data_IF_136928820239
#
_entry.id   IF_136928820239
#
_cell.length_a   1.000
_cell.length_b   1.000
_cell.length_c   1.000
_cell.angle_alpha   90.00
_cell.angle_beta   90.00
_cell.angle_gamma   90.00
#
_symmetry.space_group_name_H-M   'P 1'
#
loop_
_entity.id
_entity.type
_entity.pdbx_description
1 polymer ?
#
# COMPACT_ATOMS: atom_id res chain seq x y z
N UNK A 1 -0.23 -24.84 -8.49
CA UNK A 1 0.09 -23.95 -7.78
C UNK A 1 0.91 -22.86 -7.79
N UNK A 2 0.21 -22.32 -9.23
CA UNK A 2 1.02 -20.80 -9.63
C UNK A 2 0.27 -19.89 -8.75
N UNK A 3 0.53 -19.52 -7.51
CA UNK A 3 0.09 -19.24 -6.29
C UNK A 3 -0.49 -17.87 -6.05
N UNK A 4 -1.07 -17.23 -4.91
CA UNK A 4 -1.36 -16.13 -4.74
C UNK A 4 -0.75 -14.79 -4.90
N UNK A 5 0.32 -14.88 -5.64
CA UNK A 5 2.07 -15.19 -5.49
C UNK A 5 2.46 -14.75 -6.68
N UNK A 6 1.41 -14.90 -7.97
CA UNK A 6 1.90 -14.13 -8.92
C UNK A 6 1.27 -12.82 -9.22
N UNK A 7 0.26 -12.62 -8.30
CA UNK A 7 -0.70 -11.51 -7.81
C UNK A 7 -0.28 -10.03 -7.14
N UNK A 8 0.22 -10.48 -6.00
CA UNK A 8 0.89 -9.47 -4.69
C UNK A 8 2.66 -9.51 -5.83
N UNK A 9 2.94 -9.97 -6.73
CA UNK A 9 3.97 -9.73 -7.82
C UNK A 9 3.71 -8.88 -9.05
N UNK A 10 2.50 -8.36 -9.15
CA UNK A 10 2.40 -6.71 -9.52
C UNK A 10 2.48 -6.05 -8.90
N UNK A 11 2.43 -6.54 -6.98
CA UNK A 11 1.43 -5.90 -6.08
C UNK A 11 2.24 -4.59 -5.60
N UNK A 12 3.56 -3.85 -6.06
CA UNK A 12 3.76 -2.49 -5.79
C UNK A 12 4.31 -1.90 -7.04
N UNK A 13 4.12 -2.61 -7.90
CA UNK A 13 4.06 -1.91 -9.68
C UNK A 13 2.12 -1.34 -9.92
N UNK A 14 2.44 -0.25 -9.87
CA UNK A 14 3.46 0.67 -11.12
C UNK A 14 2.87 0.26 -12.15
N UNK A 15 1.38 -0.30 -12.33
CA UNK A 15 0.73 -0.78 -14.16
C UNK A 15 -0.43 0.53 -13.92
N UNK A 16 -0.66 1.09 -15.04
CA UNK A 16 -1.87 1.39 -15.50
C UNK A 16 -1.95 0.20 -16.25
N UNK A 17 -3.08 0.21 -17.18
CA UNK A 17 -3.55 -0.68 -17.99
C UNK A 17 -4.43 -2.22 -18.26
N UNK A 18 -4.75 -2.19 -18.78
CA UNK A 18 -6.52 -2.81 -18.54
C UNK A 18 -6.40 -4.54 -17.94
N UNK A 19 -7.09 -5.06 -17.36
CA UNK A 19 -8.10 -6.69 -17.37
C UNK A 19 -8.30 -6.53 -18.61
N UNK A 20 -8.45 -7.88 -19.28
CA UNK A 20 -8.73 -8.50 -20.54
C UNK A 20 -10.54 -7.88 -20.85
N UNK A 21 -11.25 -8.06 -21.79
CA UNK A 21 -12.31 -7.66 -21.69
C UNK A 21 -12.98 -8.34 -21.49
N UNK A 22 -13.90 -8.09 -20.44
CA UNK A 22 -15.33 -8.99 -19.98
C UNK A 22 -16.14 -8.46 -21.43
N UNK A 23 -16.25 -9.47 -22.00
CA UNK A 23 -17.27 -9.65 -23.17
C UNK A 23 -18.54 -9.30 -22.32
N UNK A 24 -18.58 -8.00 -22.72
CA UNK A 24 -20.21 -7.43 -22.70
C UNK A 24 -21.21 -8.76 -23.02
N UNK A 25 -22.01 -9.20 -21.64
CA UNK A 25 -23.84 -10.14 -22.15
C UNK A 25 -24.32 -8.52 -22.81
N UNK A 26 -24.59 -8.42 -23.75
CA UNK A 26 -25.74 -8.15 -24.39
C UNK A 26 -27.11 -7.31 -23.52
N UNK A 27 -27.21 -6.35 -23.27
CA UNK A 27 -28.56 -5.89 -23.09
C UNK A 27 -29.76 -6.35 -22.28
N UNK A 28 -30.50 -6.34 -21.07
CA UNK A 28 -31.54 -7.02 -20.42
C UNK A 28 -31.78 -6.43 -18.98
N UNK A 29 -32.44 -5.47 -18.92
CA UNK A 29 -33.38 -4.55 -18.34
C UNK A 29 -32.61 -4.13 -16.28
N UNK A 30 -33.20 -3.25 -15.72
CA UNK A 30 -33.35 -3.26 -14.47
C UNK A 30 -33.67 -3.69 -13.17
N UNK A 31 -33.11 -5.11 -12.59
CA UNK A 31 -33.51 -5.71 -11.36
C UNK A 31 -32.76 -5.45 -10.23
N UNK A 32 -33.79 -4.64 -9.82
CA UNK A 32 -34.15 -4.39 -8.03
C UNK A 32 -33.43 -5.74 -7.50
N UNK A 33 -32.83 -6.04 -7.21
CA UNK A 33 -32.04 -7.42 -6.34
C UNK A 33 -31.12 -7.34 -6.14
N UNK A 34 -30.70 -8.04 -4.48
CA UNK A 34 -29.35 -7.69 -3.73
C UNK A 34 -28.50 -8.55 -4.59
N UNK A 35 -27.72 -8.34 -5.38
CA UNK A 35 -26.70 -9.11 -5.13
C UNK A 35 -26.18 -9.15 -4.42
N UNK A 36 -25.77 -10.80 -3.87
CA UNK A 36 -24.65 -11.38 -3.36
C UNK A 36 -23.34 -10.98 -3.05
N UNK A 37 -23.15 -10.29 -1.85
CA UNK A 37 -21.71 -9.24 -1.45
C UNK A 37 -20.77 -10.47 -1.72
N UNK A 38 -20.26 -10.34 -2.59
CA UNK A 38 -18.70 -10.46 -3.17
C UNK A 38 -17.59 -11.08 -1.60
N UNK A 39 -17.05 -12.15 -1.38
CA UNK A 39 -16.98 -12.63 -0.44
C UNK A 39 -15.34 -11.26 0.41
N UNK A 40 -15.05 -10.70 -0.77
CA UNK A 40 -13.69 -9.90 -0.57
C UNK A 40 -14.99 -8.46 -0.24
N UNK A 41 -15.84 -8.09 -0.38
CA UNK A 41 -16.54 -7.12 -0.19
C UNK A 41 -16.77 -6.82 1.43
N UNK A 42 -17.02 -8.56 1.81
CA UNK A 42 -17.86 -8.91 3.17
C UNK A 42 -16.34 -9.06 4.25
N UNK A 43 -15.35 -9.31 3.61
CA UNK A 43 -13.78 -9.25 4.50
C UNK A 43 -13.55 -7.67 4.75
N UNK A 44 -13.21 -6.97 3.75
CA UNK A 44 -13.78 -5.43 4.05
C UNK A 44 -14.50 -4.95 4.95
N UNK A 45 -15.78 -5.30 4.41
CA UNK A 45 -16.39 -4.65 5.69
C UNK A 45 -16.57 -5.23 7.21
N UNK A 46 -15.98 -6.22 7.42
CA UNK A 46 -15.65 -6.89 8.29
C UNK A 46 -14.65 -6.20 9.29
N UNK A 47 -13.10 -6.37 8.33
CA UNK A 47 -12.10 -5.87 9.15
C UNK A 47 -11.34 -4.97 8.97
N UNK A 48 -11.87 -4.13 7.89
CA UNK A 48 -11.62 -2.77 7.75
C UNK A 48 -12.53 -1.75 8.18
N UNK A 49 -12.56 -0.06 8.28
CA UNK A 49 -13.17 0.46 8.79
C UNK A 49 -13.61 1.21 10.08
N UNK A 50 -12.22 0.85 10.73
CA UNK A 50 -12.20 1.02 11.94
C UNK A 50 -11.67 2.53 12.90
N UNK A 51 -12.56 3.30 13.28
CA UNK A 51 -11.78 4.61 14.00
C UNK A 51 -10.04 4.23 14.25
N UNK A 52 -8.98 4.84 13.83
CA UNK A 52 -8.19 4.60 13.97
C UNK A 52 -7.14 5.04 15.88
N UNK A 53 -7.72 5.95 15.97
CA UNK A 53 -7.42 5.82 17.46
C UNK A 53 -8.45 4.90 18.51
N UNK A 54 -9.51 4.46 18.21
CA UNK A 54 -9.36 3.06 18.72
C UNK A 54 -8.73 2.09 18.49
N UNK A 55 -8.27 1.71 17.36
CA UNK A 55 -7.22 0.75 17.11
C UNK A 55 -6.22 1.22 17.73
N UNK A 56 -5.12 1.98 17.82
CA UNK A 56 -4.59 2.50 18.31
C UNK A 56 -4.34 1.71 19.84
N UNK A 57 -5.14 2.00 20.68
CA UNK A 57 -5.46 1.92 21.93
C UNK A 57 -5.86 0.32 21.95
N UNK A 58 -6.19 -0.66 20.95
CA UNK A 58 -6.30 -1.93 21.51
C UNK A 58 -4.73 -2.59 21.44
N UNK A 59 -3.83 -2.14 19.89
CA UNK A 59 -2.61 -2.12 19.75
C UNK A 59 -1.57 -1.95 20.64
N UNK A 60 -2.39 -1.22 22.17
CA UNK A 60 -1.08 -0.82 22.97
C UNK A 60 -1.19 -1.87 23.71
N UNK A 61 -2.44 -2.48 24.26
CA UNK A 61 -2.70 -3.92 24.97
C UNK A 61 -1.95 -5.16 24.60
N UNK A 62 -1.12 -5.43 23.20
CA UNK A 62 -0.52 -6.25 22.81
C UNK A 62 1.15 -6.47 23.70
N UNK A 63 1.11 -5.17 24.12
CA UNK A 63 2.73 -5.27 24.84
C UNK A 63 4.13 -6.12 24.10
N UNK A 64 3.59 -6.23 22.94
CA UNK A 64 4.18 -6.76 21.90
C UNK A 64 5.94 -5.77 21.64
N UNK A 65 6.69 -4.74 22.58
CA UNK A 65 7.37 -3.52 22.16
C UNK A 65 7.66 -3.05 21.22
N UNK A 66 6.72 -3.34 19.88
CA UNK A 66 6.71 -2.35 18.79
C UNK A 66 6.29 -0.87 19.20
N UNK A 67 6.75 -0.20 18.06
CA UNK A 67 6.04 1.41 18.48
C UNK A 67 4.75 1.41 18.06
N UNK A 68 4.31 2.87 18.83
CA UNK A 68 2.69 2.68 18.49
C UNK A 68 2.07 3.88 17.57
N UNK A 69 1.25 3.11 17.03
CA UNK A 69 1.14 4.24 15.82
C UNK A 69 0.58 5.66 16.38
N UNK A 70 1.09 6.92 15.64
CA UNK A 70 0.48 8.25 16.33
C UNK A 70 -0.34 8.03 14.91
N UNK A 71 -1.59 9.26 15.37
CA UNK A 71 -2.80 9.82 14.71
C UNK A 71 -2.32 10.97 13.92
N UNK A 72 -2.05 11.12 12.63
CA UNK A 72 -1.98 12.44 11.99
C UNK A 72 -3.02 12.72 10.75
N UNK A 73 -2.98 13.74 10.01
CA UNK A 73 -3.71 13.81 9.46
C UNK A 73 -2.80 14.04 8.11
N UNK A 74 -3.10 13.54 6.82
CA UNK A 74 -2.21 13.77 5.40
C UNK A 74 -3.27 14.61 4.61
N UNK A 75 -2.31 14.82 3.61
CA UNK A 75 -2.79 15.83 2.59
C UNK A 75 -3.29 14.82 1.41
N UNK A 76 -4.32 15.39 0.59
CA UNK A 76 -4.93 14.69 -0.21
C UNK A 76 -3.74 14.47 -1.23
N UNK A 77 -4.07 13.47 -2.17
CA UNK A 77 -2.70 13.49 -3.47
C UNK A 77 -2.87 14.40 -3.76
N UNK A 78 -1.48 15.19 -3.90
CA UNK A 78 -1.27 16.83 -4.80
C UNK A 78 -1.19 15.84 -6.54
N UNK A 79 -1.83 16.64 -7.27
CA UNK A 79 -1.76 16.28 -8.79
C UNK A 79 -0.41 15.82 -9.10
N UNK A 80 0.03 14.35 -9.92
CA UNK A 80 1.50 14.23 -10.41
C UNK A 80 1.90 15.43 -10.91
N UNK A 81 1.26 16.17 -11.77
CA UNK A 81 1.41 17.12 -12.77
C UNK A 81 2.34 18.62 -11.89
N UNK A 82 2.00 18.90 -10.64
CA UNK A 82 2.70 19.50 -9.74
C UNK A 82 3.88 19.40 -9.37
N UNK A 83 4.43 17.63 -9.36
CA UNK A 83 5.72 17.28 -9.44
C UNK A 83 6.25 17.45 -10.69
N UNK A 84 6.18 17.15 -11.71
CA UNK A 84 6.21 17.54 -13.25
C UNK A 84 6.33 18.89 -13.83
N UNK A 85 5.82 20.30 -13.22
CA UNK A 85 5.78 21.03 -13.19
C UNK A 85 7.49 21.71 -13.85
N UNK A 86 8.87 21.45 -13.55
CA UNK A 86 10.00 21.64 -13.83
C UNK A 86 9.70 20.92 -15.46
N UNK A 87 9.14 19.96 -15.93
CA UNK A 87 9.65 19.26 -17.47
C UNK A 87 8.99 20.41 -18.24
N UNK A 88 9.44 20.87 -19.61
CA UNK A 88 9.49 21.35 -20.82
C UNK A 88 7.91 20.13 -21.23
N UNK A 89 7.10 20.74 -22.02
CA UNK A 89 6.00 19.99 -22.63
C UNK A 89 6.47 18.98 -23.72
N UNK A 90 7.84 18.96 -24.11
CA UNK A 90 8.84 18.00 -24.82
C UNK A 90 8.34 16.48 -23.89
N UNK A 91 9.50 16.91 -22.74
CA UNK A 91 9.52 15.91 -21.71
C UNK A 91 8.13 15.12 -21.21
N UNK A 92 7.37 15.73 -20.60
CA UNK A 92 6.34 16.10 -20.10
C UNK A 92 5.73 15.08 -20.76
N UNK A 93 5.51 15.12 -22.37
CA UNK A 93 5.10 14.06 -23.56
C UNK A 93 5.93 12.81 -23.71
N UNK A 94 7.58 12.78 -23.51
CA UNK A 94 8.31 11.81 -23.33
C UNK A 94 7.79 11.10 -21.46
N UNK A 95 7.45 11.62 -20.64
CA UNK A 95 7.30 10.96 -19.39
C UNK A 95 5.97 10.36 -19.65
N UNK A 96 4.53 11.11 -20.25
CA UNK A 96 3.56 10.43 -20.43
C UNK A 96 3.60 8.87 -21.75
N UNK A 97 4.39 8.90 -23.12
CA UNK A 97 4.15 8.31 -23.16
C UNK A 97 5.10 6.90 -23.04
N UNK A 98 5.63 6.94 -21.97
CA UNK A 98 6.57 5.70 -21.19
C UNK A 98 5.72 5.42 -20.04
N UNK A 99 4.83 6.66 -19.27
CA UNK A 99 3.89 6.21 -18.49
C UNK A 99 2.81 5.13 -19.29
N UNK A 100 2.21 5.33 -20.42
CA UNK A 100 1.20 4.47 -21.25
C UNK A 100 2.34 3.13 -21.93
N UNK A 101 3.56 3.12 -21.87
CA UNK A 101 4.29 2.06 -21.99
C UNK A 101 4.04 1.13 -21.18
N UNK A 102 4.68 1.23 -19.84
CA UNK A 102 4.61 0.81 -18.53
C UNK A 102 2.73 0.49 -18.20
N UNK A 103 2.31 1.13 -18.77
CA UNK A 103 0.78 0.85 -18.00
C UNK A 103 0.54 -0.43 -19.26
N UNK A 104 0.46 -0.26 -20.34
CA UNK A 104 -0.01 -0.98 -21.46
C UNK A 104 1.06 -2.20 -21.22
N UNK A 105 1.94 -2.57 -19.60
CA UNK A 105 2.70 -3.95 -19.83
C UNK A 105 3.32 -4.22 -21.50
N UNK A 106 3.93 -3.02 -21.57
CA UNK A 106 5.09 -3.54 -23.35
C UNK A 106 6.49 -2.56 -22.83
N UNK A 107 7.30 -3.72 -23.54
CA UNK A 107 8.86 -3.45 -23.41
C UNK A 107 8.99 -2.93 -24.40
N UNK A 108 9.62 -1.60 -24.31
CA UNK A 108 10.17 -0.49 -25.24
C UNK A 108 11.70 0.11 -24.54
N UNK A 109 12.89 -0.85 -24.90
CA UNK A 109 14.30 -0.16 -24.83
C UNK A 109 14.34 1.61 -25.00
N UNK A 110 13.76 1.81 -26.39
CA UNK A 110 14.18 2.99 -26.83
C UNK A 110 12.95 4.24 -25.64
N UNK A 111 11.81 3.71 -25.31
CA UNK A 111 11.37 4.79 -23.87
C UNK A 111 12.15 4.71 -22.87
N UNK A 112 12.76 3.35 -22.14
CA UNK A 112 13.26 3.19 -21.16
C UNK A 112 15.12 4.44 -21.39
N UNK A 113 15.13 4.20 -22.26
CA UNK A 113 16.43 5.44 -22.55
C UNK A 113 16.54 6.90 -22.69
N UNK A 114 15.23 6.98 -23.08
CA UNK A 114 14.63 8.35 -23.11
C UNK A 114 14.14 8.64 -21.60
N UNK A 115 13.83 8.25 -21.03
CA UNK A 115 13.43 8.51 -19.36
C UNK A 115 14.74 8.35 -18.63
N UNK A 116 15.56 7.31 -18.62
CA UNK A 116 16.96 7.84 -18.19
C UNK A 116 17.68 8.72 -18.64
N UNK A 117 17.43 8.72 -19.79
CA UNK A 117 17.94 10.63 -19.98
C UNK A 117 17.56 11.81 -19.48
N UNK A 118 16.19 11.97 -19.17
CA UNK A 118 15.35 12.69 -18.52
C UNK A 118 15.65 12.62 -17.29
N UNK A 119 15.59 11.28 -16.43
CA UNK A 119 15.96 11.27 -15.27
C UNK A 119 17.65 12.05 -15.23
N UNK A 120 18.61 11.89 -15.71
CA UNK A 120 19.65 12.45 -15.81
C UNK A 120 19.64 13.96 -16.10
N UNK A 121 18.94 14.44 -16.39
CA UNK A 121 18.67 16.04 -16.50
C UNK A 121 17.73 16.54 -15.45
N UNK A 122 17.05 15.70 -14.74
CA UNK A 122 16.07 16.10 -13.26
C UNK A 122 16.23 15.26 -12.38
N UNK A 123 17.48 14.85 -12.08
CA UNK A 123 17.53 14.48 -11.24
C UNK A 123 16.74 14.54 -9.64
N UNK A 124 16.36 15.48 -9.15
CA UNK A 124 15.06 15.96 -8.50
C UNK A 124 14.31 15.50 -8.45
N UNK A 125 13.47 14.79 -9.35
CA UNK A 125 11.93 14.64 -9.71
C UNK A 125 12.02 13.29 -9.23
N UNK A 126 11.16 12.67 -8.18
CA UNK A 126 11.31 11.30 -7.95
C UNK A 126 10.07 10.34 -8.70
N UNK A 127 9.06 11.07 -9.52
CA UNK A 127 8.39 10.29 -10.17
C UNK A 127 8.51 10.07 -11.69
N UNK A 128 10.16 10.00 -11.92
CA UNK A 128 10.73 9.94 -12.90
C UNK A 128 11.15 8.63 -12.44
N UNK A 129 12.37 8.69 -11.54
CA UNK A 129 12.82 7.60 -10.90
C UNK A 129 11.60 6.06 -10.57
N UNK A 130 10.31 6.38 -9.50
CA UNK A 130 9.61 5.96 -9.72
C UNK A 130 9.00 4.83 -10.64
N UNK A 131 8.62 5.51 -11.99
CA UNK A 131 8.12 5.40 -13.53
C UNK A 131 9.41 3.72 -13.67
N UNK A 132 11.16 4.66 -13.56
CA UNK A 132 12.00 3.80 -14.31
C UNK A 132 12.12 2.62 -13.61
N UNK A 133 12.09 2.72 -12.00
CA UNK A 133 11.70 1.36 -11.41
C UNK A 133 11.05 0.63 -11.31
N UNK A 134 9.49 0.95 -11.88
CA UNK A 134 8.54 0.30 -12.19
C UNK A 134 8.83 -0.56 -13.32
N UNK A 135 9.20 0.31 -14.69
CA UNK A 135 9.71 -0.46 -15.73
C UNK A 135 10.77 -1.61 -15.72
N UNK A 136 12.02 -1.70 -14.48
CA UNK A 136 12.89 -2.15 -14.40
C UNK A 136 12.20 -3.21 -13.66
N UNK A 137 11.90 -3.04 -12.67
CA UNK A 137 11.06 -4.37 -11.94
C UNK A 137 11.04 -5.98 -12.50
N UNK A 138 9.84 -4.85 -13.69
CA UNK A 138 9.02 -5.98 -14.85
C UNK A 138 9.99 -6.47 -16.05
N UNK A 139 10.61 -5.82 -16.52
CA UNK A 139 11.48 -5.90 -18.08
C UNK A 139 12.95 -6.38 -18.22
N UNK A 140 13.28 -5.48 -16.67
CA UNK A 140 14.64 -5.90 -16.29
C UNK A 140 15.42 -6.03 -15.12
N UNK A 141 15.01 -7.25 -13.71
CA UNK A 141 15.12 -6.81 -13.38
C UNK A 141 17.03 -6.95 -12.17
N UNK A 142 17.51 -7.47 -12.90
CA UNK A 142 18.52 -7.46 -13.24
C UNK A 142 19.30 -5.97 -12.87
N UNK A 143 18.72 -5.22 -13.46
CA UNK A 143 18.83 -3.44 -13.23
C UNK A 143 18.41 -2.72 -12.27
N UNK A 144 17.34 -3.28 -11.72
CA UNK A 144 16.42 -2.55 -10.63
C UNK A 144 17.17 -2.09 -9.57
N UNK A 145 17.46 -3.17 -8.85
CA UNK A 145 18.21 -2.79 -7.51
C UNK A 145 19.15 -2.14 -7.26
N UNK A 146 20.56 -2.55 -8.13
CA UNK A 146 21.20 -1.05 -8.71
C UNK A 146 21.06 0.16 -8.60
N UNK A 147 19.53 -0.05 -10.03
CA UNK A 147 19.04 1.91 -9.87
C UNK A 147 18.34 2.16 -8.78
N UNK A 148 17.54 1.41 -8.02
CA UNK A 148 16.78 1.99 -6.81
C UNK A 148 18.20 2.39 -5.91
N UNK A 149 18.94 1.88 -5.59
CA UNK A 149 19.93 2.14 -4.51
C UNK A 149 20.67 3.11 -5.50
N UNK A 150 21.26 3.84 -6.13
CA UNK A 150 22.17 4.13 -6.72
C UNK A 150 21.58 5.48 -6.23
N UNK A 151 19.62 5.48 -6.69
CA UNK A 151 18.88 6.92 -6.27
C UNK A 151 19.17 7.26 -4.86
N UNK A 152 18.82 6.08 -4.43
CA UNK A 152 18.23 6.52 -2.58
C UNK A 152 20.03 6.91 -2.37
N UNK A 153 21.13 6.43 -2.58
CA UNK A 153 22.38 6.91 -2.36
C UNK A 153 22.49 8.59 -2.42
N UNK A 154 21.39 9.02 -3.95
CA UNK A 154 21.61 10.53 -3.87
C UNK A 154 20.62 11.40 -2.94
N UNK A 155 19.77 10.51 -3.25
CA UNK A 155 18.32 11.01 -2.85
C UNK A 155 17.82 10.18 -1.40
N UNK A 156 18.27 10.42 -0.53
CA UNK A 156 17.51 9.46 0.73
C UNK A 156 16.39 9.96 1.39
N UNK A 157 15.76 11.30 0.84
CA UNK A 157 14.46 11.50 1.46
C UNK A 157 13.55 11.59 0.35
N UNK A 158 13.82 10.59 -0.63
CA UNK A 158 12.58 9.92 -1.62
C UNK A 158 11.73 8.47 -0.54
N UNK A 159 11.15 9.29 -0.22
CA UNK A 159 10.28 8.44 0.81
C UNK A 159 9.57 7.21 -0.10
N UNK A 160 8.80 8.01 -0.52
CA UNK A 160 7.19 6.58 -1.38
C UNK A 160 8.51 5.47 -2.86
N UNK A 161 9.59 6.14 -2.74
CA UNK A 161 11.00 5.43 -3.72
C UNK A 161 11.33 4.21 -2.54
N UNK A 162 12.15 4.73 -1.28
CA UNK A 162 11.93 4.03 -0.38
C UNK A 162 11.16 2.31 0.16
N UNK A 163 9.69 3.24 0.04
CA UNK A 163 9.23 2.63 0.73
C UNK A 163 8.25 1.31 -0.32
N UNK A 164 8.15 1.48 -0.88
CA UNK A 164 7.53 0.99 -2.77
C UNK A 164 8.82 -0.05 -3.10
N UNK A 165 10.34 0.12 -2.91
CA UNK A 165 11.09 -0.89 -2.71
C UNK A 165 11.14 -1.95 -1.81
N UNK A 166 11.28 -1.17 -0.51
CA UNK A 166 11.37 -2.30 0.22
C UNK A 166 10.43 -2.90 0.71
N UNK A 167 8.95 -2.86 0.09
CA UNK A 167 8.14 -4.02 -0.10
C UNK A 167 7.72 -4.33 -1.09
N UNK A 168 8.54 -4.00 -2.04
CA UNK A 168 8.85 -4.97 -3.28
C UNK A 168 10.09 -5.89 -2.89
N UNK A 169 11.25 -5.99 -2.08
CA UNK A 169 12.03 -6.51 -1.46
C UNK A 169 11.23 -7.90 -0.62
N UNK A 170 10.12 -7.77 0.31
CA UNK A 170 9.52 -8.75 1.13
C UNK A 170 8.64 -9.27 0.24
N UNK A 171 8.19 -8.93 -1.03
CA UNK A 171 7.58 -9.48 -1.62
C UNK A 171 8.31 -10.58 -2.75
N UNK A 172 9.66 -10.30 -3.35
CA UNK A 172 10.25 -10.94 -4.09
C UNK A 172 11.14 -12.03 -3.48
N UNK A 173 10.95 -11.99 -1.94
CA UNK A 173 11.88 -13.03 -1.43
C UNK A 173 10.63 -13.87 -0.38
N UNK A 174 9.57 -13.96 -0.54
CA UNK A 174 8.64 -14.74 0.37
C UNK A 174 9.04 -16.28 0.19
N UNK A 175 8.88 -16.81 1.72
CA UNK A 175 8.80 -16.56 2.51
C UNK A 175 10.20 -15.84 3.16
N UNK A 176 10.24 -14.91 3.88
CA UNK A 176 10.97 -13.83 4.24
C UNK A 176 12.39 -14.45 4.92
N UNK A 177 13.24 -14.34 4.60
CA UNK A 177 14.23 -15.05 4.97
C UNK A 177 15.21 -13.64 6.01
N UNK A 178 16.10 -14.14 6.84
CA UNK A 178 16.69 -12.84 7.79
C UNK A 178 17.39 -11.91 7.28
N UNK A 179 18.17 -12.76 6.42
CA UNK A 179 18.96 -11.15 5.35
C UNK A 179 18.04 -9.95 4.61
N UNK A 180 16.98 -10.71 3.76
CA UNK A 180 15.60 -10.06 3.57
C UNK A 180 15.18 -8.99 4.99
N UNK A 181 15.00 -9.00 5.58
CA UNK A 181 14.64 -8.91 7.20
C UNK A 181 15.69 -7.47 7.39
N UNK A 182 16.75 -8.07 7.43
CA UNK A 182 17.61 -7.07 7.55
C UNK A 182 17.85 -5.51 7.19
N UNK A 183 17.47 -6.21 5.42
CA UNK A 183 17.77 -5.13 4.33
C UNK A 183 16.68 -4.39 4.41
N UNK A 184 15.32 -4.70 4.79
CA UNK A 184 14.26 -4.15 5.01
C UNK A 184 14.86 -3.40 6.09
N UNK A 185 15.32 -3.26 7.39
CA UNK A 185 14.65 -2.66 8.59
C UNK A 185 16.36 -1.40 7.97
N UNK A 186 17.36 -2.32 7.31
CA UNK A 186 18.07 -1.03 6.67
C UNK A 186 17.61 -0.08 6.28
N UNK A 187 16.99 -0.10 5.19
CA UNK A 187 16.13 0.48 4.18
C UNK A 187 15.03 1.69 5.30
N UNK A 188 14.24 0.94 5.74
CA UNK A 188 13.76 1.67 6.93
C UNK A 188 14.34 2.41 7.95
N UNK A 189 15.49 2.12 7.77
CA UNK A 189 16.15 3.00 9.06
C UNK A 189 16.04 2.68 10.52
N UNK A 190 15.30 1.53 10.57
CA UNK A 190 14.59 0.70 11.88
C UNK A 190 13.57 1.35 12.13
N UNK A 191 13.29 2.46 11.51
CA UNK A 191 11.84 3.31 12.03
C UNK A 191 10.65 2.61 11.12
N UNK A 192 9.55 2.11 12.34
CA UNK A 192 8.55 1.02 11.75
C UNK A 192 7.20 1.60 11.80
N UNK A 193 7.10 3.23 12.21
CA UNK A 193 6.13 4.03 12.18
C UNK A 193 6.04 5.13 11.03
N UNK A 194 4.94 5.73 10.38
CA UNK A 194 5.30 6.57 9.39
C UNK A 194 6.06 7.87 10.18
N UNK A 195 5.43 8.54 11.43
CA UNK A 195 5.57 9.78 11.84
C UNK A 195 7.15 9.84 12.66
N UNK A 196 7.63 8.27 12.49
CA UNK A 196 9.20 8.72 13.00
C UNK A 196 9.98 9.17 11.26
N UNK A 197 9.68 9.01 9.86
CA UNK A 197 10.32 9.29 9.01
C UNK A 197 9.94 10.62 8.36
N UNK A 198 8.81 11.19 9.02
CA UNK A 198 8.46 12.78 9.21
C UNK A 198 9.43 13.21 10.15
N UNK A 199 10.02 14.21 9.51
CA UNK A 199 11.07 14.81 10.08
C UNK A 199 10.31 15.32 11.57
N UNK A 200 11.76 15.88 12.68
CA UNK A 200 11.07 16.85 13.83
C UNK A 200 11.02 17.97 13.54
N UNK A 201 10.42 18.56 12.59
CA UNK A 201 9.40 20.16 12.65
C UNK A 201 8.90 20.28 13.53
N UNK A 202 8.56 21.57 13.76
CA UNK A 202 7.68 22.23 14.59
C UNK A 202 6.39 22.18 14.25
N UNK A 203 6.21 21.87 13.06
CA UNK A 203 4.67 21.97 12.08
C UNK A 203 4.15 20.71 12.03
N UNK A 204 5.46 19.67 11.83
CA UNK A 204 5.44 18.15 11.29
C UNK A 204 5.16 18.34 9.42
N UNK A 205 5.82 17.81 8.52
CA UNK A 205 5.44 17.87 7.47
C UNK A 205 4.44 17.06 7.44
N UNK A 206 3.20 17.24 6.56
CA UNK A 206 1.95 16.40 6.50
C UNK A 206 2.24 15.46 5.26
N UNK A 207 2.27 14.33 5.68
CA UNK A 207 2.37 13.11 4.57
C UNK A 207 1.59 13.31 3.27
N UNK A 208 2.07 13.09 1.74
CA UNK A 208 0.93 13.08 1.48
C UNK A 208 0.05 11.89 1.13
N UNK A 209 -1.23 11.79 0.49
CA UNK A 209 -1.40 10.17 0.26
C UNK A 209 -1.23 9.29 0.32
N UNK A 210 -0.27 9.05 -1.05
CA UNK A 210 0.67 8.61 -2.01
C UNK A 210 1.84 8.02 -0.87
N UNK A 211 2.42 8.86 -0.48
CA UNK A 211 3.26 8.37 0.86
C UNK A 211 2.37 7.57 1.90
N UNK A 212 1.38 7.56 2.81
CA UNK A 212 1.18 7.31 2.97
C UNK A 212 0.34 5.62 2.84
N UNK A 213 -0.08 5.76 1.79
CA UNK A 213 -0.38 4.34 1.19
C UNK A 213 0.95 3.50 0.71
N UNK A 214 1.92 4.09 0.58
CA UNK A 214 3.30 3.24 -0.16
C UNK A 214 3.97 2.84 1.45
N UNK A 215 3.83 3.61 2.36
CA UNK A 215 4.40 2.98 3.62
C UNK A 215 3.52 2.14 4.29
N UNK A 216 2.31 2.21 4.37
CA UNK A 216 1.50 1.23 5.52
C UNK A 216 1.25 -0.18 4.50
N UNK A 217 1.10 0.07 3.44
CA UNK A 217 1.11 -1.24 2.53
C UNK A 217 2.44 -1.92 2.70
N UNK A 218 3.34 -1.69 2.66
CA UNK A 218 4.97 -2.03 2.96
C UNK A 218 4.68 -2.60 4.82
N UNK A 219 4.25 -1.55 5.55
CA UNK A 219 4.37 -2.71 6.67
C UNK A 219 3.12 -3.60 6.51
N UNK A 220 2.22 -3.60 6.45
CA UNK A 220 1.34 -4.92 6.14
C UNK A 220 1.78 -5.70 5.20
N UNK A 221 2.71 -5.62 4.64
CA UNK A 221 3.43 -7.16 3.80
C UNK A 221 4.17 -7.32 4.58
N UNK A 222 5.20 -6.51 5.65
CA UNK A 222 6.04 -7.11 6.43
C UNK A 222 5.34 -7.86 7.45
N UNK A 223 4.26 -7.12 8.14
CA UNK A 223 3.50 -7.76 9.30
C UNK A 223 3.03 -9.15 8.87
N UNK A 224 2.27 -9.52 7.95
CA UNK A 224 1.98 -10.44 6.97
C UNK A 224 3.06 -11.59 6.74
N UNK A 225 4.21 -11.28 5.91
CA UNK A 225 4.97 -12.38 5.56
C UNK A 225 6.69 -12.40 6.45
N UNK A 226 6.52 -11.24 6.82
CA UNK A 226 8.30 -11.36 7.86
C UNK A 226 8.07 -11.57 9.47
N UNK A 227 7.60 -10.59 9.90
CA UNK A 227 7.40 -10.91 11.52
C UNK A 227 6.35 -11.21 12.01
N UNK A 228 4.94 -11.62 10.64
CA UNK A 228 4.03 -12.53 11.68
C UNK A 228 3.31 -11.25 12.62
N UNK A 229 2.83 -10.34 12.85
CA UNK A 229 1.89 -9.50 13.12
C UNK A 229 0.37 -9.01 12.78
N UNK A 230 -0.42 -10.10 13.01
CA UNK A 230 -1.78 -9.91 12.05
C UNK A 230 -2.61 -8.53 12.55
N UNK A 231 -2.34 -8.20 13.45
CA UNK A 231 -3.16 -6.99 14.62
C UNK A 231 -2.10 -5.82 13.32
N UNK A 232 -1.38 -5.67 13.49
CA UNK A 232 -0.57 -4.76 13.30
C UNK A 232 -0.57 -4.41 11.79
N UNK A 233 -0.57 -5.74 11.08
CA UNK A 233 -0.77 -6.08 9.51
C UNK A 233 -2.48 -5.02 9.30
N UNK A 234 -3.19 -5.60 10.09
CA UNK A 234 -4.94 -5.04 9.72
C UNK A 234 -4.36 -3.94 9.91
N UNK A 235 -3.57 -3.39 11.37
CA UNK A 235 -4.48 -2.10 11.29
C UNK A 235 -3.51 -0.99 9.73
N UNK A 236 -2.22 -1.12 9.65
CA UNK A 236 -2.21 -1.07 8.47
C UNK A 236 -2.83 -1.03 7.26
N UNK A 237 -3.60 -2.05 6.98
CA UNK A 237 -4.33 -2.58 6.34
C UNK A 237 -5.94 -1.40 6.33
N UNK A 238 -6.36 -0.84 7.46
CA UNK A 238 -7.24 0.16 8.25
C UNK A 238 -6.85 0.96 7.49
N UNK A 239 -5.76 1.87 7.56
CA UNK A 239 -4.81 2.82 7.04
C UNK A 239 -4.90 2.84 5.70
N UNK A 240 -4.97 2.12 4.84
CA UNK A 240 -4.79 2.05 3.31
C UNK A 240 -5.94 1.98 3.31
N UNK A 241 -7.17 1.44 3.74
CA UNK A 241 -8.83 2.00 3.26
C UNK A 241 -9.34 3.13 3.43
N UNK A 242 -8.65 3.68 4.54
CA UNK A 242 -9.06 5.08 4.78
C UNK A 242 -8.66 6.43 3.93
N UNK A 243 -7.23 6.00 3.49
CA UNK A 243 -6.80 6.89 2.20
C UNK A 243 -7.53 6.59 0.80
N UNK A 244 -7.55 5.30 0.47
CA UNK A 244 -8.23 4.94 -0.89
C UNK A 244 -9.63 5.38 -0.72
N UNK A 245 -10.20 5.17 0.56
CA UNK A 245 -12.13 5.91 0.19
C UNK A 245 -11.93 7.45 0.31
N UNK A 246 -10.84 7.81 0.49
CA UNK A 246 -10.68 9.48 -0.20
C UNK A 246 -10.43 9.80 -1.23
N UNK A 247 -9.13 9.21 -1.98
CA UNK A 247 -8.67 9.34 -3.09
C UNK A 247 -9.70 8.64 -4.24
N UNK A 248 -10.43 7.77 -4.14
CA UNK A 248 -11.27 6.71 -4.46
C UNK A 248 -12.78 6.46 -3.45
N UNK A 249 -13.93 7.60 -4.23
CA UNK A 249 -14.85 7.65 -3.22
C UNK A 249 -15.75 6.19 -3.59
N UNK A 250 -15.47 5.82 -5.13
CA UNK A 250 -16.42 4.63 -5.61
C UNK A 250 -15.55 3.07 -5.09
N UNK A 251 -15.72 1.82 -4.66
CA UNK A 251 -14.72 1.00 -4.50
C UNK A 251 -14.19 0.29 -5.79
N UNK A 252 -14.88 0.26 -6.69
CA UNK A 252 -14.41 -0.09 -7.93
C UNK A 252 -13.40 0.39 -8.55
N UNK A 253 -12.83 1.30 -8.05
CA UNK A 253 -11.33 2.12 -8.05
C UNK A 253 -10.50 1.90 -7.41
N UNK A 254 -10.74 1.19 -6.61
CA UNK A 254 -9.56 0.89 -5.45
C UNK A 254 -8.45 -0.33 -6.48
N UNK A 255 -6.92 0.33 -6.19
CA UNK A 255 -5.67 -0.25 -6.43
C UNK A 255 -5.90 -1.69 -5.78
N UNK A 256 -5.73 -2.83 -6.83
CA UNK A 256 -6.23 -3.83 -6.12
C UNK A 256 -5.20 -5.05 -5.09
N UNK A 257 -3.91 -4.06 -5.19
CA UNK A 257 -2.60 -4.33 -3.74
C UNK A 257 -3.30 -4.21 -2.68
N UNK A 258 -4.12 -3.82 -2.31
CA UNK A 258 -5.02 -3.62 -0.68
C UNK A 258 -5.80 -4.56 -0.75
N UNK A 259 -6.07 -4.77 -1.68
CA UNK A 259 -7.00 -6.20 -1.19
C UNK A 259 -6.65 -7.48 -1.64
N UNK A 260 -5.42 -7.56 -2.21
CA UNK A 260 -4.19 -8.97 -2.29
C UNK A 260 -3.63 -8.81 -1.05
N UNK A 261 -3.15 -8.01 -0.11
CA UNK A 261 -3.02 -8.35 1.33
C UNK A 261 -3.71 -8.11 2.35
N UNK A 262 -4.94 -7.62 1.94
CA UNK A 262 -6.21 -8.17 2.71
C UNK A 262 -6.69 -9.18 2.53
N UNK A 263 -6.41 -10.01 1.20
CA UNK A 263 -6.63 -11.60 1.26
C UNK A 263 -5.27 -12.17 2.10
N UNK A 264 -4.51 -12.46 1.58
CA UNK A 264 -3.08 -12.62 2.42
C UNK A 264 -3.26 -12.79 4.04
N UNK A 265 -3.68 -11.51 4.61
CA UNK A 265 -3.89 -11.37 5.79
C UNK A 265 -5.43 -12.22 6.19
N UNK A 266 -5.80 -12.74 5.59
CA UNK A 266 -7.18 -13.55 5.96
C UNK A 266 -6.91 -15.08 6.02
N UNK A 267 -6.64 -15.17 4.78
CA UNK A 267 -5.65 -16.53 4.82
C UNK A 267 -4.29 -17.01 5.61
N UNK A 268 -3.72 -16.54 6.58
CA UNK A 268 -3.06 -16.06 7.56
C UNK A 268 -3.83 -16.45 8.66
N UNK A 269 -4.87 -15.44 9.00
CA UNK A 269 -5.69 -15.92 9.84
C UNK A 269 -6.41 -17.22 10.02
N UNK A 270 -6.49 -17.77 8.98
CA UNK A 270 -7.46 -18.76 9.00
C UNK A 270 -6.78 -20.39 8.68
N UNK A 271 -5.03 -20.49 8.78
CA UNK A 271 -4.31 -21.37 8.85
C UNK A 271 -4.34 -21.76 10.01
N UNK A 272 -5.01 -20.70 11.38
CA UNK A 272 -4.45 -21.93 12.37
C UNK A 272 -6.10 -21.58 13.67
N UNK A 273 -6.29 -22.16 14.32
CA UNK A 273 -7.70 -22.08 15.17
C UNK A 273 -6.98 -20.92 16.06
N UNK A 274 -6.25 -21.17 16.67
CA UNK A 274 -5.34 -20.82 18.11
C UNK A 274 -5.32 -18.76 17.09
N UNK A 275 -5.19 -18.63 16.30
CA UNK A 275 -4.36 -17.40 15.91
C UNK A 275 -6.22 -17.06 15.46
N UNK A 276 -7.31 -17.95 14.90
CA UNK A 276 -8.38 -16.95 14.52
C UNK A 276 -8.87 -17.03 15.93
N UNK A 277 -8.72 -17.64 17.14
CA UNK A 277 -8.90 -17.16 18.35
C UNK A 277 -8.98 -15.80 19.09
N UNK A 278 -7.69 -15.85 18.62
CA UNK A 278 -6.64 -15.05 19.02
C UNK A 278 -7.31 -13.61 18.10
N UNK A 279 -6.93 -13.07 17.01
CA UNK A 279 -7.63 -12.02 16.55
C UNK A 279 -8.44 -11.53 16.76
N UNK A 280 -9.56 -13.04 16.96
CA UNK A 280 -11.50 -12.58 17.67
C UNK A 280 -11.01 -11.88 18.86
N UNK A 281 -10.55 -12.13 19.38
CA UNK A 281 -9.96 -11.74 20.90
C UNK A 281 -10.13 -10.28 20.81
N UNK A 282 -9.22 -9.75 19.74
CA UNK A 282 -8.55 -8.59 19.59
C UNK A 282 -9.49 -7.62 18.59
N UNK A 283 -10.24 -8.26 18.06
CA UNK A 283 -10.81 -7.34 16.90
C UNK A 283 -12.61 -7.18 18.19
N UNK A 284 -13.33 -8.18 19.13
CA UNK A 284 -14.24 -8.00 19.25
C UNK A 284 -14.55 -6.76 20.25
N UNK A 285 -13.21 -5.63 20.77
CA UNK A 285 -13.77 -4.58 21.52
C UNK A 285 -13.66 -3.48 20.09
N UNK A 286 -12.98 -3.66 19.22
CA UNK A 286 -13.34 -2.58 17.71
C UNK A 286 -14.61 -2.38 17.32
N UNK A 287 -15.20 -3.60 16.95
CA UNK A 287 -16.65 -4.06 16.23
C UNK A 287 -17.27 -3.64 17.45
N UNK A 288 -17.74 -3.98 18.92
CA UNK A 288 -17.93 -3.18 19.91
C UNK A 288 -18.45 -1.84 20.15
N UNK A 289 -17.40 -1.07 19.84
CA UNK A 289 -17.03 0.24 19.58
C UNK A 289 -17.88 1.18 18.29
N UNK A 290 -17.33 -0.15 16.87
CA UNK A 290 -18.38 0.50 16.15
C UNK A 290 -19.65 -0.21 15.81
N UNK A 291 -19.89 -0.63 16.43
CA UNK A 291 -21.68 -0.73 16.69
C UNK A 291 -22.38 -0.19 17.79
N UNK A 292 -21.79 0.60 18.53
CA UNK A 292 -22.08 1.37 19.59
C UNK A 292 -22.99 0.47 20.87
N UNK A 293 -23.00 -0.71 20.75
CA UNK A 293 -23.19 -2.00 21.19
C UNK A 293 -21.78 -1.97 22.88
N UNK A 294 -20.57 -1.44 22.55
CA UNK A 294 -20.14 -1.31 24.16
C UNK A 294 -20.32 -0.51 25.04
N UNK A 295 -20.84 0.88 24.15
CA UNK A 295 -21.33 2.32 25.16
C UNK A 295 -22.94 1.67 25.97
N UNK A 296 -22.79 1.01 27.24
CA UNK A 296 -23.54 1.25 28.49
C UNK A 296 -24.09 2.17 28.30
N UNK A 297 -25.54 2.00 28.04
CA UNK A 297 -26.34 3.10 28.54
C UNK A 297 -26.75 3.08 29.74
N UNK A 298 -26.34 3.23 30.68
CA UNK A 298 -26.83 3.00 32.03
C UNK A 298 -28.40 3.39 31.94
N UNK A 299 -28.57 1.93 32.57
CA UNK A 299 -30.18 1.90 32.83
C UNK A 299 -30.67 3.50 33.67
N UNK A 300 -30.88 4.13 33.25
CA UNK A 300 -31.61 5.30 34.33
C UNK A 300 -32.93 4.48 35.18
N UNK A 301 -32.40 4.17 36.29
CA UNK A 301 -33.60 3.75 36.96
C UNK A 301 -34.85 4.83 37.48
N UNK A 302 -35.83 4.46 36.74
CA UNK A 302 -36.79 5.55 37.06
C UNK A 302 -37.86 4.87 37.88
#
# INVERSE_FOLDING_TARGET
MTDLYDQLSKAYALQGGDLPPTQDPDDGLPEWGGAPMVPEQMIRLLFTGFELPSFAEELQKLEDGLPLPQIFDWQAAQPEEQALTPLSPQELRTFRAFQQVVEHGRKSSKYLQAMQDLQRTHPQIQEIALLISQYLCIWHPEQHFPFVESQLATQPDWRVLRYVFAGYLLLEHTPVEAETQAAFLALMNQQLELHEHLGTHPQGEQPNAWEVLAFYQTQATWFIFGDLHLERALYALNVCMQVLNQLYPEPKQHPPEVQALLQAWFECLTESAEVTAHIRQFLTPLLLKRTGLGSGRGLKKG
#
